data_IF_265537960394
#
_entry.id   IF_265537960394
#
_cell.length_a   1.000
_cell.length_b   1.000
_cell.length_c   1.000
_cell.angle_alpha   90.00
_cell.angle_beta   90.00
_cell.angle_gamma   90.00
#
_symmetry.space_group_name_H-M   'P 1'
#
loop_
_entity.id
_entity.type
_entity.pdbx_description
1 polymer ?
#
# COMPACT_ATOMS: atom_id res chain seq x y z
N UNK A 1 -34.59 -6.20 -20.70
CA UNK A 1 -34.40 -7.59 -21.05
C UNK A 1 -34.96 -7.23 -19.49
N UNK A 2 -35.57 -8.14 -18.78
CA UNK A 2 -36.37 -8.51 -17.44
C UNK A 2 -34.68 -8.97 -16.66
N UNK A 3 -34.21 -8.63 -15.28
CA UNK A 3 -33.43 -9.40 -14.88
C UNK A 3 -33.77 -10.60 -14.62
N UNK A 4 -35.15 -11.08 -14.50
CA UNK A 4 -35.46 -12.19 -14.05
C UNK A 4 -35.28 -13.46 -15.34
N UNK A 5 -34.67 -13.49 -16.01
CA UNK A 5 -34.69 -14.51 -17.02
C UNK A 5 -33.23 -14.56 -17.63
N UNK A 6 -31.91 -13.67 -16.71
CA UNK A 6 -30.40 -13.54 -17.57
C UNK A 6 -29.87 -15.36 -16.36
N UNK A 7 -29.16 -15.61 -17.21
CA UNK A 7 -28.25 -16.88 -16.78
C UNK A 7 -26.66 -16.48 -15.68
N UNK A 8 -26.55 -15.31 -16.11
CA UNK A 8 -25.55 -14.63 -15.42
C UNK A 8 -24.01 -15.41 -16.39
N UNK A 9 -24.26 -15.71 -17.20
CA UNK A 9 -23.09 -16.40 -17.74
C UNK A 9 -22.01 -15.78 -17.74
N UNK A 10 -21.76 -14.24 -18.07
CA UNK A 10 -20.53 -13.26 -17.54
C UNK A 10 -20.79 -12.53 -16.91
N UNK A 11 -19.51 -12.48 -16.15
CA UNK A 11 -19.90 -11.74 -14.75
C UNK A 11 -18.35 -11.42 -14.71
N UNK A 12 -18.14 -9.75 -14.02
CA UNK A 12 -17.29 -9.56 -13.39
C UNK A 12 -17.43 -8.92 -11.98
N UNK A 13 -16.25 -9.17 -11.03
CA UNK A 13 -16.11 -8.45 -9.94
C UNK A 13 -15.55 -7.25 -10.21
N UNK A 14 -16.62 -6.52 -9.44
CA UNK A 14 -16.65 -5.19 -9.38
C UNK A 14 -14.72 -4.53 -8.51
N UNK A 15 -15.25 -5.21 -7.24
CA UNK A 15 -14.01 -5.20 -6.11
C UNK A 15 -13.49 -5.46 -5.63
N UNK A 16 -12.13 -6.87 -6.02
CA UNK A 16 -12.11 -7.93 -5.15
C UNK A 16 -11.64 -7.66 -3.87
N UNK A 17 -11.45 -6.75 -3.48
CA UNK A 17 -10.95 -6.07 -1.94
C UNK A 17 -12.27 -5.99 -1.18
N UNK A 18 -13.26 -6.19 -1.54
CA UNK A 18 -14.86 -6.69 -0.95
C UNK A 18 -14.90 -7.98 -0.15
N UNK A 19 -15.59 -7.90 1.37
CA UNK A 19 -15.64 -9.07 1.99
C UNK A 19 -17.11 -9.53 1.19
N UNK A 20 -17.66 -9.26 0.74
CA UNK A 20 -18.73 -9.42 0.30
C UNK A 20 -19.02 -9.02 -1.12
N UNK A 21 -18.28 -9.95 -2.31
CA UNK A 21 -17.78 -8.89 -3.79
C UNK A 21 -19.22 -8.51 -4.41
N UNK A 22 -19.25 -7.84 -5.07
CA UNK A 22 -20.25 -7.68 -6.31
C UNK A 22 -20.04 -7.45 -7.42
N UNK A 23 -20.82 -8.06 -8.55
CA UNK A 23 -20.62 -9.00 -9.54
C UNK A 23 -21.52 -8.24 -10.78
N UNK A 24 -20.73 -7.32 -11.48
CA UNK A 24 -21.68 -6.64 -12.77
C UNK A 24 -21.78 -8.15 -13.61
N UNK A 25 -22.77 -7.99 -14.25
CA UNK A 25 -23.46 -8.98 -15.26
C UNK A 25 -23.51 -8.20 -16.49
N UNK A 26 -22.49 -8.85 -17.30
CA UNK A 26 -22.33 -7.99 -18.47
C UNK A 26 -23.57 -8.51 -19.55
N UNK A 27 -24.68 -9.75 -19.06
CA UNK A 27 -25.38 -9.80 -20.13
C UNK A 27 -26.99 -8.99 -19.63
N UNK A 28 -27.21 -8.69 -18.83
CA UNK A 28 -27.98 -8.19 -18.54
C UNK A 28 -27.91 -6.32 -17.51
N UNK A 29 -26.83 -6.09 -17.40
CA UNK A 29 -26.29 -5.03 -16.56
C UNK A 29 -26.27 -4.62 -15.14
N UNK A 30 -26.95 -6.37 -14.17
CA UNK A 30 -27.28 -6.10 -13.04
C UNK A 30 -26.30 -6.55 -12.32
N UNK A 31 -26.03 -5.61 -11.00
CA UNK A 31 -25.15 -5.94 -10.21
C UNK A 31 -25.49 -6.85 -9.00
N UNK A 32 -24.93 -7.56 -9.01
CA UNK A 32 -25.34 -8.63 -7.76
C UNK A 32 -24.53 -9.33 -6.79
N UNK A 33 -24.51 -9.61 -5.30
CA UNK A 33 -23.70 -10.24 -4.35
C UNK A 33 -24.40 -11.70 -4.96
N UNK A 34 -23.21 -13.17 -4.97
CA UNK A 34 -23.92 -14.10 -4.67
C UNK A 34 -24.48 -14.59 -3.60
N UNK A 35 -25.66 -15.56 -4.08
CA UNK A 35 -26.63 -16.20 -3.50
C UNK A 35 -25.89 -16.80 -1.99
N UNK A 36 -25.26 -17.66 -2.29
CA UNK A 36 -24.26 -18.35 -1.31
C UNK A 36 -23.73 -17.14 0.03
N UNK A 37 -23.85 -16.04 -0.28
CA UNK A 37 -23.08 -15.04 0.64
C UNK A 37 -23.90 -14.45 1.24
N UNK A 38 -25.43 -15.13 0.97
CA UNK A 38 -26.66 -13.77 1.19
C UNK A 38 -27.00 -13.27 3.19
N UNK A 39 -26.91 -14.79 3.57
CA UNK A 39 -26.94 -14.77 5.18
C UNK A 39 -25.85 -13.68 5.45
N UNK A 40 -24.78 -14.38 5.63
CA UNK A 40 -23.58 -13.79 6.10
C UNK A 40 -23.53 -11.66 5.91
N UNK A 41 -23.78 -11.69 4.41
CA UNK A 41 -23.88 -10.12 4.19
C UNK A 41 -24.94 -9.67 5.01
N UNK A 42 -25.94 -10.14 4.85
CA UNK A 42 -26.93 -9.31 5.53
C UNK A 42 -27.07 -9.32 7.21
N UNK A 43 -26.75 -10.39 7.79
CA UNK A 43 -26.18 -10.41 9.12
C UNK A 43 -24.92 -9.42 9.83
N UNK A 44 -23.97 -9.52 8.80
CA UNK A 44 -22.14 -8.96 9.59
C UNK A 44 -22.56 -7.33 8.38
N UNK A 45 -22.72 -6.79 7.41
CA UNK A 45 -22.46 -6.08 6.46
C UNK A 45 -23.69 -5.28 5.89
N UNK A 46 -24.72 -5.30 6.12
CA UNK A 46 -26.26 -5.06 5.90
C UNK A 46 -26.34 -3.58 4.95
N UNK A 47 -24.98 -2.90 5.66
CA UNK A 47 -24.02 -1.38 4.11
C UNK A 47 -24.01 -1.63 3.33
N UNK A 48 -22.90 -2.94 2.91
CA UNK A 48 -22.36 -3.13 2.29
C UNK A 48 -23.51 -4.05 1.01
N UNK A 49 -24.78 -4.15 1.10
CA UNK A 49 -25.32 -4.82 0.20
C UNK A 49 -26.12 -3.81 -0.97
N UNK A 50 -26.19 -2.80 -0.55
CA UNK A 50 -27.27 -2.05 -1.54
C UNK A 50 -26.49 -1.09 -2.31
N UNK A 51 -24.93 -0.86 -2.39
CA UNK A 51 -24.25 -0.52 -3.31
C UNK A 51 -22.77 -0.75 -3.39
N UNK A 52 -22.25 -1.00 -4.46
CA UNK A 52 -21.05 -1.38 -4.92
C UNK A 52 -20.17 -0.28 -5.52
N UNK A 53 -18.79 -0.60 -5.69
CA UNK A 53 -17.99 0.49 -6.10
C UNK A 53 -16.66 -0.37 -7.09
N UNK A 54 -16.45 -0.06 -7.88
CA UNK A 54 -15.65 -0.70 -8.92
C UNK A 54 -14.33 -0.29 -8.00
N UNK A 55 -13.53 -0.76 -8.31
CA UNK A 55 -11.74 -0.88 -7.55
C UNK A 55 -11.00 0.47 -7.98
N UNK A 56 -10.74 -0.10 -9.23
CA UNK A 56 -9.88 0.80 -9.86
C UNK A 56 -10.51 2.34 -10.64
N UNK A 57 -11.65 2.26 -10.93
CA UNK A 57 -12.25 3.63 -11.40
C UNK A 57 -12.97 4.45 -10.45
N UNK A 58 -13.07 3.54 -9.19
CA UNK A 58 -14.36 3.75 -8.25
C UNK A 58 -15.30 4.07 -8.46
N UNK A 59 -16.08 3.99 -9.80
CA UNK A 59 -17.71 4.38 -10.33
C UNK A 59 -18.39 3.57 -9.37
N UNK A 60 -19.61 4.39 -8.65
CA UNK A 60 -20.62 3.56 -8.17
C UNK A 60 -21.57 2.99 -8.92
N UNK A 61 -22.23 1.27 -8.04
CA UNK A 61 -23.54 1.00 -8.60
C UNK A 61 -24.20 0.83 -7.67
N UNK A 62 -25.57 0.65 -7.95
CA UNK A 62 -26.75 0.06 -7.14
C UNK A 62 -26.88 -1.41 -7.42
N UNK A 63 -26.47 -2.47 -5.87
CA UNK A 63 -26.64 -3.39 -5.94
C UNK A 63 -28.33 -3.78 -6.25
N UNK A 64 -28.36 -4.80 -7.55
CA UNK A 64 -29.77 -5.61 -7.81
C UNK A 64 -30.43 -6.25 -6.64
N UNK A 65 -29.69 -7.12 -6.41
CA UNK A 65 -29.81 -7.93 -5.34
C UNK A 65 -28.70 -9.24 -5.13
N UNK A 66 -29.30 -10.34 -4.92
CA UNK A 66 -28.37 -11.95 -5.03
C UNK A 66 -28.74 -12.65 -5.98
N UNK A 67 -28.30 -13.40 -6.83
CA UNK A 67 -27.90 -14.14 -7.49
C UNK A 67 -27.24 -15.20 -7.47
N UNK A 68 -27.78 -16.41 -7.40
CA UNK A 68 -26.99 -17.77 -7.92
C UNK A 68 -25.67 -17.75 -8.81
N UNK A 69 -24.89 -18.54 -8.37
CA UNK A 69 -24.23 -18.82 -9.23
C UNK A 69 -22.56 -17.58 -9.85
N UNK A 70 -22.84 -16.40 -8.80
CA UNK A 70 -22.06 -14.82 -9.15
C UNK A 70 -20.29 -15.21 -8.89
N UNK A 71 -20.42 -15.75 -7.58
CA UNK A 71 -18.73 -15.97 -7.24
C UNK A 71 -18.19 -17.04 -8.13
N UNK A 72 -16.72 -16.94 -7.91
CA UNK A 72 -15.76 -17.96 -8.76
C UNK A 72 -16.17 -19.44 -7.96
N UNK A 73 -16.37 -19.46 -6.80
CA UNK A 73 -16.60 -21.04 -5.90
C UNK A 73 -17.54 -21.10 -6.24
N UNK A 74 -18.88 -21.09 -5.95
CA UNK A 74 -20.36 -21.42 -7.11
C UNK A 74 -20.59 -21.35 -8.78
N UNK A 75 -19.27 -21.08 -9.38
CA UNK A 75 -19.06 -21.71 -10.93
C UNK A 75 -18.76 -22.50 -11.24
N UNK A 76 -17.31 -23.41 -10.03
CA UNK A 76 -16.47 -23.93 -10.00
C UNK A 76 -15.06 -23.63 -10.73
N UNK A 77 -14.90 -22.44 -10.88
CA UNK A 77 -13.66 -21.75 -11.50
C UNK A 77 -12.48 -21.08 -10.37
N UNK A 78 -11.52 -21.22 -10.89
CA UNK A 78 -10.37 -20.98 -10.04
C UNK A 78 -10.62 -19.13 -9.78
N UNK A 79 -10.24 -18.94 -8.45
CA UNK A 79 -10.65 -17.39 -7.86
C UNK A 79 -8.93 -17.17 -8.55
N UNK A 80 -8.51 -16.16 -8.62
CA UNK A 80 -7.44 -15.20 -8.79
C UNK A 80 -7.12 -14.36 -7.31
N UNK A 81 -6.03 -14.88 -6.69
CA UNK A 81 -5.50 -14.30 -5.28
C UNK A 81 -5.88 -12.99 -5.85
N UNK A 82 -5.96 -11.76 -4.49
CA UNK A 82 -5.67 -10.48 -4.07
C UNK A 82 -5.10 -10.10 -2.66
N UNK A 83 -4.60 -10.52 -2.66
CA UNK A 83 -3.40 -10.74 -1.32
C UNK A 83 -3.76 -8.86 -0.86
N UNK A 84 -3.70 -8.91 0.85
CA UNK A 84 -3.93 -7.35 1.17
C UNK A 84 -2.50 -7.33 1.27
N UNK A 85 -1.90 -5.65 1.34
CA UNK A 85 -0.75 -5.93 1.56
C UNK A 85 -0.09 -5.96 3.11
N UNK A 86 1.01 -6.09 3.41
CA UNK A 86 1.38 -6.36 4.62
C UNK A 86 1.62 -5.12 5.74
N UNK A 87 0.57 -5.32 7.02
CA UNK A 87 0.26 -4.03 7.50
C UNK A 87 1.07 -5.20 8.61
N UNK A 88 0.89 -4.15 10.01
CA UNK A 88 1.74 -4.69 11.53
C UNK A 88 0.96 -5.94 12.37
N UNK A 89 -0.32 -5.58 11.86
CA UNK A 89 -1.80 -6.91 12.48
C UNK A 89 -1.62 -8.05 11.40
N UNK A 90 -1.71 -8.01 10.13
CA UNK A 90 -1.56 -8.73 8.98
C UNK A 90 -0.40 -9.04 8.18
N UNK A 91 0.53 -9.96 8.70
CA UNK A 91 2.24 -9.87 7.68
C UNK A 91 2.23 -11.67 7.38
N UNK A 92 1.17 -11.98 8.05
CA UNK A 92 1.54 -13.29 7.38
C UNK A 92 1.05 -13.40 6.04
N UNK A 93 1.97 -14.47 5.09
CA UNK A 93 1.33 -15.08 3.86
C UNK A 93 -0.11 -15.46 4.01
N UNK A 94 -0.90 -16.15 4.56
CA UNK A 94 -1.99 -16.94 4.66
C UNK A 94 -2.79 -15.72 4.95
N UNK A 95 -2.28 -14.88 5.67
CA UNK A 95 -3.22 -14.17 5.97
C UNK A 95 -3.57 -12.48 5.03
N UNK A 96 -2.50 -12.72 5.04
CA UNK A 96 -2.37 -11.75 3.51
C UNK A 96 -3.58 -12.18 2.26
N UNK A 97 -3.48 -13.50 1.65
CA UNK A 97 -4.04 -13.88 0.89
C UNK A 97 -5.26 -14.43 1.01
N UNK A 98 -5.81 -15.29 2.06
CA UNK A 98 -6.91 -15.84 2.50
C UNK A 98 -7.76 -14.43 3.50
N UNK A 99 -7.16 -13.75 3.75
CA UNK A 99 -7.63 -12.45 4.74
C UNK A 99 -9.90 -12.46 4.36
N UNK A 100 -10.10 -12.47 3.24
CA UNK A 100 -11.38 -12.80 2.89
C UNK A 100 -12.05 -13.56 3.66
N UNK A 101 -11.56 -15.02 3.01
CA UNK A 101 -11.76 -16.28 3.63
C UNK A 101 -11.89 -16.66 5.37
N UNK A 102 -10.63 -16.03 6.03
CA UNK A 102 -10.52 -16.14 7.56
C UNK A 102 -11.82 -15.16 7.97
N UNK A 103 -12.09 -14.26 7.25
CA UNK A 103 -13.06 -12.78 7.73
C UNK A 103 -14.75 -14.12 7.27
N UNK A 104 -15.21 -13.96 6.75
CA UNK A 104 -16.00 -15.02 6.11
C UNK A 104 -16.53 -16.36 7.23
N UNK A 105 -14.83 -16.97 7.26
CA UNK A 105 -15.35 -17.98 8.07
C UNK A 105 -15.27 -17.51 9.60
N UNK A 106 -14.55 -16.95 10.02
CA UNK A 106 -15.01 -15.92 10.96
C UNK A 106 -16.40 -15.44 11.41
N UNK A 107 -17.18 -14.92 10.57
CA UNK A 107 -18.24 -14.78 10.60
C UNK A 107 -19.66 -15.78 10.72
N UNK A 108 -19.20 -17.16 10.19
CA UNK A 108 -19.60 -18.12 10.31
C UNK A 108 -19.68 -18.85 11.94
N UNK A 109 -18.87 -18.81 12.44
CA UNK A 109 -18.38 -18.85 13.81
C UNK A 109 -19.33 -18.22 14.66
N UNK A 110 -19.12 -16.82 14.25
CA UNK A 110 -20.05 -16.19 15.30
C UNK A 110 -21.60 -16.85 14.77
N UNK A 111 -21.43 -16.69 13.74
CA UNK A 111 -23.46 -16.92 13.24
C UNK A 111 -23.80 -18.68 14.17
N UNK A 112 -23.11 -19.39 14.11
CA UNK A 112 -23.02 -20.50 14.49
C UNK A 112 -23.26 -20.23 15.96
N UNK A 113 -22.51 -19.69 16.81
CA UNK A 113 -21.99 -19.62 18.26
C UNK A 113 -23.15 -19.09 18.29
N UNK A 114 -23.57 -17.89 17.96
CA UNK A 114 -25.29 -16.92 18.30
C UNK A 114 -26.47 -18.11 17.91
N UNK A 115 -26.65 -18.90 17.00
CA UNK A 115 -27.73 -19.93 17.11
C UNK A 115 -27.55 -20.70 18.37
N UNK A 116 -26.28 -21.36 18.20
CA UNK A 116 -26.00 -22.01 19.88
C UNK A 116 -26.61 -21.65 20.86
N UNK A 117 -26.17 -20.29 21.24
CA UNK A 117 -27.08 -19.40 22.75
C UNK A 117 -28.11 -18.85 22.85
N UNK A 118 -28.59 -18.90 21.29
CA UNK A 118 -29.94 -18.42 21.30
C UNK A 118 -29.41 -16.70 21.01
N UNK A 119 -28.38 -16.23 21.28
CA UNK A 119 -28.09 -14.79 21.07
C UNK A 119 -27.98 -14.07 19.37
N UNK A 120 -28.65 -12.87 19.58
CA UNK A 120 -28.95 -11.78 18.81
C UNK A 120 -27.99 -10.83 18.34
N UNK A 121 -27.51 -10.28 17.63
CA UNK A 121 -26.55 -9.04 17.38
C UNK A 121 -27.11 -8.18 16.03
N UNK A 122 -26.79 -6.65 15.89
CA UNK A 122 -27.44 -6.38 14.99
C UNK A 122 -26.09 -6.12 13.71
N UNK A 123 -25.50 -6.60 14.14
CA UNK A 123 -23.62 -5.98 13.26
C UNK A 123 -22.37 -6.98 14.32
N UNK A 124 -20.97 -6.93 13.15
CA UNK A 124 -19.75 -8.30 13.88
C UNK A 124 -19.26 -6.85 15.33
N UNK A 125 -19.87 -5.51 15.10
CA UNK A 125 -19.23 -4.47 15.62
C UNK A 125 -19.85 -4.93 17.43
N UNK A 126 -21.08 -4.72 17.34
CA UNK A 126 -22.10 -5.29 17.85
C UNK A 126 -21.71 -6.20 18.99
N UNK A 127 -21.18 -7.23 18.62
CA UNK A 127 -20.94 -8.73 18.62
C UNK A 127 -19.70 -8.63 19.41
N UNK A 128 -18.64 -8.28 19.23
CA UNK A 128 -17.08 -8.01 19.25
C UNK A 128 -17.54 -7.29 20.69
N UNK A 129 -18.27 -5.89 20.92
CA UNK A 129 -18.43 -5.31 22.20
C UNK A 129 -19.28 -6.08 23.05
N UNK A 130 -20.49 -7.04 22.85
CA UNK A 130 -21.07 -7.62 24.14
C UNK A 130 -20.14 -8.87 24.14
N UNK A 131 -19.68 -9.77 23.49
CA UNK A 131 -18.49 -10.87 23.75
C UNK A 131 -17.17 -10.87 23.09
N UNK A 132 -16.45 -10.00 23.47
CA UNK A 132 -15.30 -9.76 23.31
C UNK A 132 -14.08 -10.99 23.60
N UNK A 133 -13.99 -11.60 24.38
CA UNK A 133 -13.82 -13.24 24.54
C UNK A 133 -13.86 -13.70 23.41
N UNK A 134 -14.84 -14.45 22.84
CA UNK A 134 -15.49 -15.39 22.27
C UNK A 134 -14.96 -14.57 21.17
N UNK A 135 -15.27 -13.53 20.74
CA UNK A 135 -14.93 -12.60 19.26
C UNK A 135 -13.33 -13.23 19.01
N UNK A 136 -12.39 -13.22 20.03
CA UNK A 136 -11.44 -13.21 19.84
C UNK A 136 -10.82 -14.76 19.65
N UNK A 137 -11.39 -15.39 20.35
CA UNK A 137 -11.43 -16.59 20.01
C UNK A 137 -11.73 -17.68 18.95
N UNK A 138 -12.59 -17.05 18.33
CA UNK A 138 -13.78 -17.37 17.06
C UNK A 138 -12.82 -16.64 15.37
N UNK A 139 -11.89 -15.78 15.61
CA UNK A 139 -11.28 -14.75 15.11
C UNK A 139 -9.74 -15.76 15.13
N UNK A 140 -9.85 -16.23 16.33
CA UNK A 140 -8.23 -17.41 16.21
C UNK A 140 -8.46 -18.66 15.08
N UNK A 141 -9.89 -18.98 15.83
CA UNK A 141 -10.14 -20.49 14.81
C UNK A 141 -10.45 -20.00 13.64
N UNK A 142 -10.29 -19.17 12.79
CA UNK A 142 -10.75 -19.21 11.79
C UNK A 142 -9.52 -18.92 10.94
N UNK A 143 -8.47 -17.42 11.08
CA UNK A 143 -7.27 -17.85 11.32
C UNK A 143 -5.97 -19.22 11.01
N UNK A 144 -6.64 -20.26 12.41
CA UNK A 144 -5.86 -21.37 12.29
C UNK A 144 -6.68 -22.30 11.45
N UNK A 145 -7.53 -22.68 11.08
CA UNK A 145 -8.78 -23.30 9.66
C UNK A 145 -7.79 -22.90 8.72
N UNK A 146 -7.75 -21.89 8.15
CA UNK A 146 -6.93 -21.62 7.11
C UNK A 146 -5.39 -21.72 6.64
N UNK A 147 -4.84 -21.11 8.27
CA UNK A 147 -3.60 -22.24 8.14
C UNK A 147 -3.27 -23.25 7.80
N UNK A 148 -3.91 -24.17 8.11
CA UNK A 148 -4.06 -25.38 8.03
C UNK A 148 -4.34 -26.06 6.63
N UNK A 149 -5.53 -25.32 6.21
CA UNK A 149 -6.33 -25.52 4.56
C UNK A 149 -5.34 -25.12 3.81
N UNK A 150 -4.48 -23.98 3.79
CA UNK A 150 -3.74 -23.38 2.63
C UNK A 150 -2.13 -24.15 3.08
N UNK A 151 -1.84 -24.89 3.98
CA UNK A 151 -1.06 -26.46 3.40
C UNK A 151 -1.60 -28.18 3.45
N UNK A 152 -2.72 -28.07 3.37
CA UNK A 152 -3.39 -29.20 2.74
C UNK A 152 -3.69 -29.61 1.51
N UNK A 153 -4.69 -28.10 1.06
CA UNK A 153 -4.85 -28.15 -0.18
C UNK A 153 -5.31 -26.63 -0.85
N UNK A 154 -4.34 -26.06 -0.79
CA UNK A 154 -4.51 -24.08 -1.28
C UNK A 154 -5.23 -23.53 -2.10
N UNK A 155 -6.17 -23.34 -1.83
CA UNK A 155 -7.30 -22.37 -2.63
C UNK A 155 -6.55 -21.04 -3.93
N UNK A 156 -5.49 -20.40 -3.40
CA UNK A 156 -4.24 -19.70 -3.80
C UNK A 156 -3.18 -20.04 -4.33
N UNK A 157 -3.02 -19.92 -5.51
CA UNK A 157 -1.45 -19.44 -5.59
C UNK A 157 -0.80 -18.83 -4.73
N UNK A 158 0.26 -19.36 -4.06
CA UNK A 158 0.55 -18.17 -3.14
C UNK A 158 2.34 -17.76 -3.12
N UNK A 159 2.57 -18.04 -4.74
CA UNK A 159 4.25 -18.22 -4.91
C UNK A 159 4.41 -16.26 -4.69
N UNK A 160 5.44 -15.83 -4.63
CA UNK A 160 5.78 -14.70 -4.55
C UNK A 160 7.84 -15.25 -5.09
N UNK A 161 8.17 -13.92 -5.48
CA UNK A 161 9.40 -14.00 -6.19
C UNK A 161 10.49 -14.17 -4.51
N UNK A 162 11.00 -15.37 -4.31
CA UNK A 162 11.48 -15.06 -2.95
C UNK A 162 12.84 -14.47 -3.35
N UNK A 163 13.73 -13.88 -2.49
CA UNK A 163 15.02 -13.18 -2.46
C UNK A 163 16.20 -14.16 -3.26
N UNK A 164 16.28 -15.23 -3.26
CA UNK A 164 17.03 -16.12 -3.87
C UNK A 164 17.10 -16.20 -5.69
N UNK A 165 15.56 -16.16 -5.53
CA UNK A 165 15.17 -16.00 -7.19
C UNK A 165 15.10 -14.76 -7.49
N UNK A 166 14.93 -13.48 -6.88
CA UNK A 166 15.28 -12.48 -7.60
C UNK A 166 16.92 -12.14 -7.88
N UNK A 167 17.50 -12.28 -6.54
CA UNK A 167 18.75 -11.77 -6.92
C UNK A 167 20.02 -12.84 -7.26
N UNK A 168 19.34 -14.00 -8.22
CA UNK A 168 19.79 -14.72 -9.08
C UNK A 168 19.56 -14.27 -10.19
N UNK A 169 18.62 -13.44 -10.68
CA UNK A 169 18.08 -12.65 -12.19
C UNK A 169 18.83 -11.50 -12.34
N UNK A 170 19.29 -10.73 -11.03
CA UNK A 170 19.65 -9.49 -10.57
C UNK A 170 21.04 -9.37 -9.82
N UNK A 171 22.00 -8.02 -10.29
CA UNK A 171 22.96 -8.20 -9.47
C UNK A 171 22.86 -6.59 -8.96
N UNK A 172 22.88 -6.90 -7.87
CA UNK A 172 22.64 -5.80 -7.23
C UNK A 172 24.08 -5.24 -6.10
N UNK A 173 24.79 -4.52 -5.90
CA UNK A 173 25.71 -4.46 -5.45
C UNK A 173 25.84 -4.44 -3.75
N UNK A 174 26.17 -5.35 -2.69
CA UNK A 174 25.81 -5.26 -1.73
C UNK A 174 26.99 -4.90 -0.85
N UNK A 175 27.00 -4.05 0.15
CA UNK A 175 27.87 -3.73 1.06
C UNK A 175 27.78 -4.33 2.44
N UNK A 176 28.47 -4.40 3.01
CA UNK A 176 28.18 -5.13 4.48
C UNK A 176 29.29 -4.26 5.54
N UNK A 177 28.71 -4.58 6.49
CA UNK A 177 29.13 -3.39 7.74
C UNK A 177 28.88 -4.43 9.27
N UNK A 178 29.61 -4.43 10.09
CA UNK A 178 29.56 -5.00 11.73
C UNK A 178 29.13 -3.63 12.95
N UNK A 179 28.17 -3.72 13.06
CA UNK A 179 27.86 -2.89 14.18
C UNK A 179 27.61 -3.55 15.13
N UNK A 180 27.54 -3.03 16.83
CA UNK A 180 27.39 -3.54 17.72
C UNK A 180 26.15 -2.97 17.96
N UNK A 181 25.76 -4.42 18.79
CA UNK A 181 24.24 -4.96 19.12
C UNK A 181 24.22 -5.37 20.72
N UNK A 182 23.38 -4.57 21.37
CA UNK A 182 22.80 -4.74 22.97
C UNK A 182 21.58 -5.31 23.11
N UNK A 183 21.20 -6.04 23.81
CA UNK A 183 19.87 -6.85 24.43
C UNK A 183 19.91 -5.72 25.61
N UNK A 184 18.61 -4.96 25.73
CA UNK A 184 18.32 -4.09 26.99
C UNK A 184 17.23 -4.97 27.33
N UNK A 185 16.64 -4.81 28.43
CA UNK A 185 15.90 -4.66 29.73
C UNK A 185 14.76 -4.04 29.57
N UNK A 186 13.40 -4.29 28.38
CA UNK A 186 11.95 -3.35 28.90
C UNK A 186 11.06 -4.12 29.39
N UNK A 187 10.89 -3.96 31.31
CA UNK A 187 9.87 -4.71 31.48
C UNK A 187 10.45 -6.35 31.63
N UNK A 188 9.91 -7.24 31.78
CA UNK A 188 9.99 -8.53 31.21
C UNK A 188 10.76 -9.08 29.95
N UNK A 189 10.99 -8.14 29.09
CA UNK A 189 11.35 -8.46 27.66
C UNK A 189 12.69 -8.20 27.52
N UNK A 190 13.47 -8.86 26.43
CA UNK A 190 14.66 -8.89 26.32
C UNK A 190 14.71 -8.24 24.79
N UNK A 191 14.59 -7.17 24.69
CA UNK A 191 14.72 -6.48 23.40
C UNK A 191 16.38 -6.04 22.60
N UNK A 192 16.98 -6.29 21.48
CA UNK A 192 17.83 -6.00 21.21
C UNK A 192 17.65 -5.03 20.30
N UNK A 193 18.87 -4.13 20.25
CA UNK A 193 19.17 -2.58 20.13
C UNK A 193 20.33 -2.46 19.51
N UNK A 194 20.91 -1.53 18.46
CA UNK A 194 21.66 -1.17 17.90
C UNK A 194 22.82 -0.35 18.37
N UNK A 195 24.04 0.02 18.78
CA UNK A 195 24.65 0.89 19.34
C UNK A 195 25.07 1.57 18.33
N UNK A 196 24.94 3.43 18.25
CA UNK A 196 25.37 4.11 17.14
C UNK A 196 27.21 4.39 17.91
N UNK A 197 27.62 5.13 17.04
CA UNK A 197 29.22 5.86 17.38
C UNK A 197 29.19 6.20 18.56
N UNK A 198 28.58 6.71 18.92
CA UNK A 198 28.46 7.51 20.35
C UNK A 198 28.38 6.72 21.79
N UNK A 199 27.71 5.58 21.75
CA UNK A 199 27.30 4.62 22.21
C UNK A 199 25.53 4.28 22.62
N UNK A 200 24.70 5.49 21.87
CA UNK A 200 23.30 5.84 21.90
C UNK A 200 23.20 4.93 21.33
N UNK A 201 21.84 3.74 21.43
CA UNK A 201 20.67 3.33 21.11
C UNK A 201 20.24 4.07 19.62
N UNK A 202 20.50 2.97 18.77
CA UNK A 202 19.73 4.00 17.55
C UNK A 202 18.98 2.92 16.70
N UNK A 203 18.84 3.26 15.82
CA UNK A 203 17.93 2.66 14.78
C UNK A 203 19.19 1.71 13.72
N UNK A 204 18.52 0.83 12.83
CA UNK A 204 19.74 0.12 11.81
C UNK A 204 20.18 1.35 10.38
N UNK A 205 18.99 1.83 10.30
CA UNK A 205 18.92 3.29 9.21
C UNK A 205 20.20 4.13 9.78
N UNK A 206 20.02 4.36 11.39
CA UNK A 206 20.92 5.56 11.51
C UNK A 206 22.54 5.17 11.66
N UNK A 207 22.99 3.78 12.23
CA UNK A 207 24.17 2.78 11.68
C UNK A 207 25.04 2.81 10.64
N UNK A 208 23.91 2.75 9.26
CA UNK A 208 24.14 2.89 8.06
C UNK A 208 24.34 4.68 7.59
N UNK A 209 23.73 5.74 8.27
CA UNK A 209 23.44 7.19 8.06
C UNK A 209 25.08 7.28 8.69
N UNK A 210 25.25 6.72 9.88
CA UNK A 210 26.81 7.17 10.37
C UNK A 210 28.33 5.80 9.53
N UNK A 211 27.79 5.33 9.05
CA UNK A 211 28.54 4.85 8.22
C UNK A 211 29.02 5.88 6.72
N UNK A 212 28.27 5.46 6.07
CA UNK A 212 27.80 6.76 4.65
C UNK A 212 28.71 8.25 5.47
N UNK A 213 28.38 8.87 6.60
CA UNK A 213 29.05 10.36 7.16
C UNK A 213 30.35 10.24 7.32
N UNK A 214 30.87 8.62 7.88
CA UNK A 214 32.43 8.27 8.23
C UNK A 214 33.13 8.66 6.57
N UNK A 215 32.30 8.14 5.51
CA UNK A 215 33.03 8.15 4.07
C UNK A 215 32.70 9.00 3.59
N UNK A 216 32.33 10.84 4.11
CA UNK A 216 32.04 11.79 3.57
C UNK A 216 30.89 12.16 2.71
N UNK A 217 29.98 11.39 3.04
CA UNK A 217 29.03 11.60 2.21
C UNK A 217 27.78 12.46 2.92
N UNK A 218 26.67 13.40 2.15
CA UNK A 218 25.86 13.19 2.67
C UNK A 218 24.63 12.31 2.42
N UNK A 219 23.88 12.17 3.83
CA UNK A 219 22.46 11.13 3.54
C UNK A 219 21.21 11.43 3.47
N UNK A 220 20.09 11.78 3.18
CA UNK A 220 19.48 11.73 3.08
C UNK A 220 18.43 10.71 3.53
N UNK A 221 17.41 10.55 4.37
CA UNK A 221 16.59 9.23 5.14
C UNK A 221 15.19 9.63 4.50
N UNK A 222 14.74 9.07 3.20
CA UNK A 222 13.72 8.96 2.29
C UNK A 222 12.97 8.20 2.51
N UNK A 223 13.41 6.91 2.40
CA UNK A 223 12.10 6.04 2.04
C UNK A 223 10.64 6.58 0.69
N UNK A 224 9.45 6.20 0.75
CA UNK A 224 8.26 6.71 0.08
C UNK A 224 8.69 8.72 -0.12
N UNK A 225 9.01 9.31 0.75
CA UNK A 225 8.90 10.97 0.89
C UNK A 225 9.64 11.59 -0.37
N UNK A 226 10.42 11.21 -1.40
CA UNK A 226 10.99 11.61 -2.54
C UNK A 226 9.66 11.43 -3.56
N UNK A 227 9.43 10.25 -3.78
CA UNK A 227 8.42 9.52 -4.71
C UNK A 227 7.29 10.59 -4.95
N UNK A 228 6.45 10.59 -3.19
CA UNK A 228 5.42 11.24 -2.60
C UNK A 228 5.34 12.56 -3.29
N UNK A 229 6.55 13.56 -2.74
CA UNK A 229 6.34 14.47 -2.54
C UNK A 229 6.76 15.20 -3.93
N UNK A 230 7.32 14.87 -4.79
CA UNK A 230 7.49 14.96 -6.58
C UNK A 230 6.05 14.60 -7.05
N UNK A 231 5.44 13.48 -7.04
CA UNK A 231 4.62 13.25 -7.53
C UNK A 231 3.08 14.26 -7.05
N UNK A 232 2.97 14.27 -5.67
CA UNK A 232 2.24 15.52 -5.34
C UNK A 232 2.46 17.27 -6.40
N UNK A 233 4.16 17.38 -6.24
CA UNK A 233 4.12 18.80 -6.27
C UNK A 233 3.90 18.91 -7.72
N UNK A 234 5.06 18.50 -8.80
CA UNK A 234 4.83 18.15 -10.01
C UNK A 234 3.37 17.98 -10.92
N UNK A 235 2.94 16.87 -10.56
CA UNK A 235 1.89 16.27 -10.68
C UNK A 235 -0.06 17.05 -10.48
N UNK A 236 0.64 17.66 -9.41
CA UNK A 236 -0.41 18.73 -9.12
C UNK A 236 -1.70 19.20 -10.35
N UNK A 237 -0.97 20.22 -11.15
CA UNK A 237 -1.91 20.34 -11.92
C UNK A 237 -2.64 19.40 -12.97
N UNK A 238 -2.11 18.31 -13.33
CA UNK A 238 -3.30 17.21 -13.55
C UNK A 238 -3.80 16.39 -12.96
N UNK A 239 -3.35 15.99 -11.16
CA UNK A 239 -4.25 15.01 -10.42
C UNK A 239 -5.46 16.14 -9.96
N UNK A 240 -5.23 17.66 -9.93
CA UNK A 240 -6.00 18.65 -9.03
C UNK A 240 -7.04 18.91 -10.16
N UNK A 241 -6.99 18.83 -11.71
CA UNK A 241 -7.48 19.26 -12.55
C UNK A 241 -9.46 19.66 -12.53
N UNK A 242 -9.64 20.74 -12.41
CA UNK A 242 -10.53 20.79 -12.27
C UNK A 242 -11.71 20.44 -13.76
N UNK A 243 -11.40 20.55 -14.42
CA UNK A 243 -11.78 19.82 -16.03
C UNK A 243 -11.91 17.90 -16.10
N UNK A 244 -11.04 17.60 -15.00
CA UNK A 244 -11.37 16.37 -14.94
C UNK A 244 -12.85 16.02 -14.05
N UNK A 245 -13.75 15.20 -14.97
CA UNK A 245 -14.75 14.74 -14.30
C UNK A 245 -15.17 13.86 -13.31
N UNK A 246 -13.92 13.39 -12.92
CA UNK A 246 -13.93 12.57 -11.82
C UNK A 246 -13.13 13.52 -10.64
N UNK A 247 -12.70 14.55 -10.90
CA UNK A 247 -12.07 14.94 -9.56
C UNK A 247 -13.39 15.73 -8.55
N UNK A 248 -13.10 15.59 -7.26
CA UNK A 248 -14.34 16.11 -6.35
C UNK A 248 -13.77 16.82 -5.43
N UNK A 249 -13.87 17.53 -4.19
CA UNK A 249 -13.66 18.26 -3.14
C UNK A 249 -13.71 17.07 -2.24
N UNK A 250 -12.67 16.77 -1.51
CA UNK A 250 -12.19 15.59 -0.24
C UNK A 250 -12.12 16.41 0.49
N UNK A 251 -12.80 16.43 1.78
CA UNK A 251 -12.03 16.86 3.09
C UNK A 251 -11.49 15.91 4.22
N UNK A 252 -10.52 16.49 4.43
CA UNK A 252 -9.72 15.48 5.68
C UNK A 252 -9.20 16.28 6.79
N UNK A 253 -8.79 15.37 7.95
CA UNK A 253 -7.85 16.28 8.82
C UNK A 253 -6.73 16.46 8.15
N UNK A 254 -5.91 17.70 8.46
CA UNK A 254 -4.58 17.80 7.91
C UNK A 254 -3.39 16.91 8.84
N UNK A 255 -2.56 16.68 7.82
CA UNK A 255 -1.62 16.39 8.52
C UNK A 255 -0.18 17.10 9.77
N UNK A 256 -0.63 18.22 9.48
CA UNK A 256 0.02 19.10 10.00
C UNK A 256 -0.22 19.47 11.55
N UNK A 257 0.72 19.05 12.69
CA UNK A 257 0.45 19.06 13.97
C UNK A 257 -0.50 17.82 14.23
N UNK A 258 -0.45 16.81 13.56
CA UNK A 258 -0.92 15.43 13.65
C UNK A 258 -0.01 14.68 14.68
N UNK A 259 -0.48 14.47 15.54
CA UNK A 259 0.05 12.80 16.23
C UNK A 259 -0.72 12.31 16.99
N UNK A 260 -0.52 11.00 17.57
CA UNK A 260 -0.93 10.19 17.85
C UNK A 260 -1.85 10.34 19.50
N UNK A 261 -1.51 11.64 20.09
CA UNK A 261 -2.03 12.19 21.21
C UNK A 261 -2.99 13.57 20.65
N UNK A 262 -3.08 13.85 18.97
CA UNK A 262 -3.74 14.96 18.73
C UNK A 262 -4.21 14.88 17.61
N UNK A 263 -5.21 14.39 16.83
CA UNK A 263 -5.68 13.27 15.97
C UNK A 263 -7.06 15.28 15.31
N UNK A 264 -6.90 16.17 16.48
CA UNK A 264 -7.74 16.95 15.95
C UNK A 264 -7.34 18.37 15.57
N UNK A 265 -6.68 18.21 13.94
CA UNK A 265 -6.04 19.14 13.20
C UNK A 265 -7.05 19.92 12.45
N UNK A 266 -6.96 21.02 12.15
CA UNK A 266 -7.50 21.32 11.12
C UNK A 266 -8.10 20.80 9.44
N UNK A 267 -8.91 21.19 9.06
CA UNK A 267 -9.90 20.71 7.96
C UNK A 267 -8.82 21.10 7.24
N UNK A 268 -8.53 20.40 5.99
CA UNK A 268 -8.42 20.63 4.39
C UNK A 268 -9.46 20.56 3.24
N UNK A 269 -9.65 21.20 2.20
CA UNK A 269 -10.35 20.46 0.61
C UNK A 269 -9.08 20.23 0.13
N UNK A 270 -8.80 19.09 -0.76
CA UNK A 270 -8.52 18.59 -1.29
C UNK A 270 -9.25 18.37 -2.94
N UNK A 271 -9.00 18.96 -3.96
CA UNK A 271 -9.23 18.30 -5.38
C UNK A 271 -8.73 17.04 -5.49
N UNK A 272 -9.72 16.24 -5.40
CA UNK A 272 -9.20 14.46 -5.76
C UNK A 272 -9.77 13.81 -7.05
N UNK A 273 -9.37 13.33 -7.51
CA UNK A 273 -10.43 12.15 -8.61
C UNK A 273 -10.43 10.62 -7.53
N UNK A 274 -11.46 10.52 -8.05
CA UNK A 274 -11.63 9.61 -7.16
C UNK A 274 -11.37 8.08 -7.40
N UNK A 275 -10.87 7.82 -8.65
CA UNK A 275 -9.34 6.77 -8.74
C UNK A 275 -8.15 6.86 -8.81
N UNK A 276 -7.79 8.13 -8.09
CA UNK A 276 -6.36 8.91 -8.00
C UNK A 276 -5.44 7.99 -7.62
N UNK A 277 -4.75 7.36 -8.22
CA UNK A 277 -3.24 6.97 -8.13
C UNK A 277 -3.19 5.20 -8.30
N UNK A 278 -4.56 5.02 -8.63
CA UNK A 278 -4.91 3.49 -9.32
C UNK A 278 -4.23 3.49 -11.05
N UNK A 279 -3.67 2.40 -11.88
CA UNK A 279 -3.60 2.39 -13.08
C UNK A 279 -4.62 2.74 -14.16
N UNK A 280 -5.56 2.65 -13.46
CA UNK A 280 -6.62 3.14 -14.73
C UNK A 280 -6.99 4.83 -14.52
N UNK A 281 -6.24 5.53 -13.20
CA UNK A 281 -6.18 7.00 -13.15
C UNK A 281 -5.32 7.32 -14.33
N UNK A 282 -3.91 6.75 -14.14
CA UNK A 282 -2.96 7.02 -14.92
C UNK A 282 -3.49 6.82 -17.00
N UNK A 283 -3.94 5.54 -17.17
CA UNK A 283 -4.51 5.63 -18.43
C UNK A 283 -5.14 6.54 -18.45
N UNK A 284 -6.10 6.79 -18.09
CA UNK A 284 -7.55 7.72 -18.42
C UNK A 284 -6.79 9.54 -18.65
N UNK A 285 -6.11 9.39 -17.55
CA UNK A 285 -5.11 10.81 -17.70
C UNK A 285 -4.06 11.09 -18.39
N UNK A 286 -3.43 9.82 -19.03
CA UNK A 286 -2.44 9.47 -19.45
C UNK A 286 -1.65 10.87 -20.38
N UNK A 287 -2.82 11.59 -21.23
CA UNK A 287 -2.49 12.74 -21.70
C UNK A 287 -2.25 13.76 -21.35
N UNK A 288 -2.85 14.17 -20.21
CA UNK A 288 -3.08 15.35 -19.94
C UNK A 288 -1.52 15.75 -18.92
N UNK A 289 -1.04 13.94 -18.07
CA UNK A 289 0.26 13.57 -17.15
C UNK A 289 1.30 13.85 -17.93
N UNK A 290 1.17 13.38 -19.32
CA UNK A 290 2.24 13.52 -20.27
C UNK A 290 2.69 14.39 -20.80
N UNK A 291 1.69 15.79 -21.10
CA UNK A 291 1.90 17.15 -21.59
C UNK A 291 2.25 17.88 -20.02
N UNK A 292 1.48 17.55 -18.91
CA UNK A 292 2.50 18.07 -18.02
C UNK A 292 4.03 17.66 -17.61
N UNK A 293 4.40 16.18 -17.97
CA UNK A 293 5.85 15.97 -17.63
C UNK A 293 6.42 16.82 -18.65
N UNK A 294 5.94 16.71 -20.02
CA UNK A 294 6.80 17.74 -21.15
C UNK A 294 6.91 19.14 -20.33
N UNK A 295 6.57 19.61 -19.76
CA UNK A 295 6.57 21.12 -19.33
C UNK A 295 7.73 21.02 -18.25
N UNK A 296 7.84 19.99 -17.51
CA UNK A 296 9.23 19.75 -16.81
C UNK A 296 10.36 19.66 -17.47
N UNK A 297 10.03 18.25 -18.08
CA UNK A 297 11.45 17.74 -19.59
C UNK A 297 12.08 19.24 -20.09
N UNK A 298 10.56 20.33 -20.50
CA UNK A 298 11.44 21.56 -21.13
C UNK A 298 12.07 22.39 -20.12
N UNK A 299 11.85 22.40 -19.06
CA UNK A 299 12.39 23.21 -17.89
C UNK A 299 13.61 23.38 -17.86
N UNK A 300 15.25 24.41 -17.84
CA UNK A 300 16.33 24.55 -17.19
C UNK A 300 16.46 23.79 -16.24
N UNK A 301 15.48 24.39 -15.06
CA UNK A 301 16.04 23.59 -13.52
C UNK A 301 14.37 23.30 -13.32
N UNK A 302 14.75 22.03 -12.65
CA UNK A 302 13.47 21.41 -11.67
C UNK A 302 12.87 22.25 -10.65
N UNK A 303 13.88 22.55 -10.11
CA UNK A 303 14.02 23.26 -8.79
C UNK A 303 13.23 24.68 -8.53
N UNK A 304 13.13 25.41 -9.29
CA UNK A 304 12.68 26.45 -10.22
C UNK A 304 11.06 25.87 -10.05
N UNK A 305 10.76 25.00 -11.05
CA UNK A 305 9.42 24.54 -10.99
C UNK A 305 8.87 24.12 -10.17
N UNK A 306 9.87 23.18 -9.28
CA UNK A 306 9.09 22.56 -8.00
C UNK A 306 8.73 23.76 -6.86
N UNK A 307 9.78 24.92 -6.68
CA UNK A 307 9.27 25.90 -5.53
C UNK A 307 7.80 26.60 -5.92
N UNK A 308 7.36 26.95 -7.96
CA UNK A 308 6.42 27.30 -8.13
C UNK A 308 5.01 26.68 -7.70
N UNK A 309 5.62 25.19 -7.81
CA UNK A 309 4.39 24.56 -7.76
C UNK A 309 4.21 23.95 -5.97
N UNK A 310 5.18 24.59 -5.60
CA UNK A 310 5.09 24.05 -4.32
C UNK A 310 3.82 24.28 -3.24
N UNK A 311 3.32 25.92 -3.39
CA UNK A 311 2.25 26.72 -3.03
C UNK A 311 0.55 25.74 -3.54
N UNK A 312 0.67 25.59 -4.99
CA UNK A 312 -0.43 25.10 -5.52
C UNK A 312 -0.83 23.63 -5.23
N UNK A 313 0.42 22.85 -4.54
CA UNK A 313 0.23 21.31 -4.08
C UNK A 313 0.05 21.15 -3.04
N UNK A 314 0.01 22.29 -1.96
CA UNK A 314 0.01 21.94 -0.40
C UNK A 314 -1.38 21.08 0.03
N UNK A 315 -2.06 20.95 -0.32
CA UNK A 315 -3.73 20.23 -0.27
C UNK A 315 -3.17 18.30 -0.84
N UNK A 316 -2.36 18.54 -2.02
CA UNK A 316 -2.10 17.04 -2.37
C UNK A 316 -0.77 16.92 -1.69
N UNK A 317 0.20 17.15 -0.76
CA UNK A 317 0.98 17.13 -0.17
C UNK A 317 0.19 16.61 0.78
N UNK A 318 -0.54 17.51 1.55
CA UNK A 318 -1.29 17.22 2.91
C UNK A 318 -1.95 15.96 2.93
N UNK A 319 -2.45 15.55 1.83
CA UNK A 319 -3.13 14.49 1.47
C UNK A 319 -2.26 13.04 1.75
N UNK A 320 -1.09 13.19 1.13
CA UNK A 320 0.03 12.83 0.70
C UNK A 320 0.85 12.39 2.00
N UNK A 321 0.82 12.62 3.41
CA UNK A 321 1.02 12.98 4.29
C UNK A 321 3.20 13.52 3.86
N UNK A 322 3.32 14.28 3.28
CA UNK A 322 4.17 15.27 2.83
C UNK A 322 4.22 16.65 2.74
N UNK A 323 3.57 17.09 3.50
CA UNK A 323 3.33 18.98 3.70
C UNK A 323 4.15 19.00 4.84
N UNK A 324 5.42 18.47 5.13
CA UNK A 324 5.95 19.02 6.47
C UNK A 324 7.05 19.62 5.83
N UNK A 325 8.37 20.41 6.28
CA UNK A 325 9.47 21.13 5.86
C UNK A 325 10.24 19.49 5.58
N UNK A 326 10.34 18.81 6.25
CA UNK A 326 11.59 17.48 6.01
C UNK A 326 11.10 17.18 4.90
N UNK A 327 10.20 16.55 4.53
CA UNK A 327 10.19 15.94 3.31
C UNK A 327 10.14 17.14 2.23
N UNK A 328 9.79 18.53 2.19
CA UNK A 328 9.95 19.18 1.06
C UNK A 328 11.40 19.25 1.10
N UNK A 329 12.65 19.87 2.24
CA UNK A 329 13.72 19.98 1.70
C UNK A 329 14.45 19.31 1.44
N UNK A 330 14.20 17.30 1.79
CA UNK A 330 14.52 16.30 1.44
C UNK A 330 14.17 16.31 -0.12
N UNK A 331 13.40 16.25 -0.73
CA UNK A 331 12.37 16.68 -2.21
C UNK A 331 13.56 17.93 -2.96
N UNK A 332 13.58 18.96 -2.35
CA UNK A 332 15.00 19.82 -2.99
C UNK A 332 15.89 19.48 -3.26
N UNK A 333 16.36 18.95 -2.20
CA UNK A 333 17.94 18.52 -1.90
C UNK A 333 18.13 17.05 -3.31
N UNK A 334 17.45 16.50 -3.39
CA UNK A 334 17.57 15.78 -4.39
C UNK A 334 17.65 16.33 -6.11
N UNK A 335 16.84 17.15 -6.16
CA UNK A 335 16.63 17.88 -7.66
C UNK A 335 17.85 18.90 -7.39
N UNK A 336 18.92 19.22 -6.53
CA UNK A 336 20.18 19.71 -6.75
C UNK A 336 21.26 18.90 -7.30
N UNK A 337 20.77 17.06 -6.65
CA UNK A 337 21.48 16.44 -6.99
C UNK A 337 21.77 15.26 -8.19
N UNK A 338 20.72 14.56 -8.42
CA UNK A 338 19.97 13.93 -9.39
C UNK A 338 19.86 14.87 -11.09
N UNK A 339 20.49 13.64 -11.58
CA UNK A 339 19.82 14.23 -13.49
C UNK A 339 18.19 14.33 -13.47
N UNK A 340 18.10 15.55 -14.46
CA UNK A 340 16.30 15.62 -14.58
C UNK A 340 16.02 14.15 -15.38
N UNK A 341 16.32 14.01 -15.86
CA UNK A 341 15.64 12.50 -16.65
C UNK A 341 15.28 11.53 -15.49
N UNK A 342 16.05 11.50 -14.54
CA UNK A 342 15.98 10.41 -13.76
C UNK A 342 14.82 11.04 -12.49
N UNK A 343 14.76 11.89 -12.64
CA UNK A 343 13.79 12.63 -11.37
C UNK A 343 12.53 12.87 -12.50
N UNK A 344 12.29 12.76 -13.62
CA UNK A 344 11.03 12.69 -13.92
C UNK A 344 10.49 11.04 -14.65
N UNK A 345 11.55 10.11 -14.78
CA UNK A 345 11.41 8.99 -14.96
C UNK A 345 11.09 8.28 -13.88
N UNK A 346 11.51 8.65 -12.33
CA UNK A 346 10.92 8.50 -11.35
C UNK A 346 9.38 8.60 -11.10
N UNK A 347 9.24 9.52 -11.01
CA UNK A 347 7.50 10.66 -11.54
C UNK A 347 6.48 10.08 -12.16
N UNK A 348 7.03 9.79 -13.50
CA UNK A 348 6.55 8.96 -14.40
C UNK A 348 6.12 7.67 -14.21
N UNK A 349 7.37 6.75 -14.03
CA UNK A 349 7.22 5.36 -13.36
C UNK A 349 6.33 5.50 -12.26
N UNK A 350 6.26 6.21 -11.66
CA UNK A 350 5.55 5.89 -10.09
C UNK A 350 3.88 6.21 -10.27
N UNK A 351 3.79 7.19 -10.77
CA UNK A 351 2.09 7.57 -11.33
C UNK A 351 1.30 6.53 -12.24
N UNK A 352 2.40 5.71 -12.47
CA UNK A 352 1.46 4.58 -13.97
C UNK A 352 0.92 3.26 -13.04
N UNK A 353 1.23 3.75 -12.09
CA UNK A 353 0.43 2.94 -10.45
C UNK A 353 0.70 3.14 -8.78
N UNK A 354 0.51 4.50 -8.67
CA UNK A 354 1.07 5.03 -7.60
C UNK A 354 0.97 4.31 -6.40
N UNK A 355 -0.36 4.06 -6.39
CA UNK A 355 -0.22 3.21 -4.87
C UNK A 355 0.13 1.58 -4.51
N UNK A 356 1.03 1.19 -5.86
CA UNK A 356 1.14 0.17 -5.81
C UNK A 356 3.25 0.50 -5.55
N UNK A 357 3.07 1.70 -6.79
CA UNK A 357 4.51 1.93 -6.51
C UNK A 357 5.48 3.14 -5.81
N UNK A 358 4.21 2.94 -5.02
CA UNK A 358 4.73 4.24 -4.01
C UNK A 358 5.75 3.46 -2.74
N UNK A 359 5.25 2.41 -2.53
CA UNK A 359 6.04 1.69 -1.35
C UNK A 359 7.37 0.74 -1.91
N UNK A 360 8.55 0.48 -1.60
CA UNK A 360 9.56 0.01 -1.53
C UNK A 360 11.12 1.16 -2.48
N UNK A 361 10.28 2.52 -1.80
CA UNK A 361 11.48 3.25 -2.03
C UNK A 361 12.72 3.08 -0.98
N UNK A 362 13.65 3.28 -1.53
CA UNK A 362 14.93 2.84 -0.51
C UNK A 362 15.08 3.60 0.77
N UNK A 363 15.43 2.76 2.00
CA UNK A 363 15.76 4.04 3.09
C UNK A 363 16.45 5.60 3.08
N UNK A 364 17.81 5.16 2.05
CA UNK A 364 18.17 6.37 2.06
C UNK A 364 18.82 6.61 0.98
N UNK A 365 19.04 8.31 0.63
CA UNK A 365 19.74 8.49 -0.44
C UNK A 365 20.88 9.23 0.01
N UNK A 366 22.18 8.73 -0.24
CA UNK A 366 23.76 9.40 -0.16
C UNK A 366 24.43 10.08 -1.58
N UNK A 367 24.81 11.21 -1.12
CA UNK A 367 25.78 11.45 -2.41
C UNK A 367 26.82 12.40 -1.75
N UNK A 368 27.82 12.57 -2.92
CA UNK A 368 28.80 13.26 -2.32
C UNK A 368 29.46 13.84 -3.75
N UNK A 369 29.20 15.13 -4.12
CA UNK A 369 29.56 16.33 -4.92
C UNK A 369 29.71 15.85 -6.13
N UNK A 370 29.31 15.09 -7.22
CA UNK A 370 28.35 14.47 -8.27
C UNK A 370 28.13 12.96 -8.23
N UNK A 371 28.53 12.13 -7.50
CA UNK A 371 28.10 10.95 -7.36
C UNK A 371 26.96 10.99 -6.32
N UNK A 372 25.83 9.43 -6.75
CA UNK A 372 25.01 9.51 -5.32
C UNK A 372 24.43 8.05 -5.79
N UNK A 373 23.33 7.75 -4.72
CA UNK A 373 23.31 6.76 -4.70
C UNK A 373 21.88 6.32 -3.87
N UNK A 374 21.33 5.40 -3.92
CA UNK A 374 19.59 5.01 -3.19
C UNK A 374 20.64 3.21 -2.13
N UNK A 375 20.43 3.72 -1.01
CA UNK A 375 20.69 2.71 -0.47
C UNK A 375 19.85 2.11 0.43
N UNK A 376 18.80 0.62 0.15
CA UNK A 376 18.49 -0.10 0.99
C UNK A 376 19.44 -0.88 2.34
N UNK A 377 18.30 -0.76 3.40
CA UNK A 377 19.03 -0.54 4.65
C UNK A 377 18.36 -2.03 5.16
N UNK A 378 19.63 -3.61 5.34
CA UNK A 378 19.15 -4.67 6.42
C UNK A 378 19.37 -4.96 7.02
N UNK A 379 18.58 -5.32 8.29
CA UNK A 379 19.24 -6.08 9.55
C UNK A 379 19.92 -7.49 8.83
N UNK A 380 20.69 -8.47 9.67
CA UNK A 380 21.41 -9.41 9.65
C UNK A 380 19.93 -10.66 8.56
N UNK A 381 18.73 -10.22 9.49
CA UNK A 381 17.83 -11.33 8.84
C UNK A 381 16.38 -10.79 7.93
N UNK A 382 16.46 -9.93 7.85
CA UNK A 382 15.63 -8.91 6.75
C UNK A 382 16.32 -9.01 5.42
N UNK A 383 15.02 -9.51 4.85
CA UNK A 383 15.10 -9.64 2.94
C UNK A 383 14.20 -7.96 2.24
N UNK A 384 14.58 -8.26 1.13
CA UNK A 384 13.71 -7.30 -0.08
C UNK A 384 12.29 -7.81 -0.10
N UNK A 385 11.49 -6.88 0.74
CA UNK A 385 10.04 -6.50 0.31
C UNK A 385 9.47 -6.62 -1.28
N UNK A 386 8.40 -7.89 -1.67
CA UNK A 386 8.42 -7.55 -3.30
C UNK A 386 7.74 -6.21 -3.92
N UNK A 387 7.92 -4.67 -3.08
CA UNK A 387 7.75 -3.72 -3.69
C UNK A 387 9.15 -2.90 -3.76
N UNK A 388 10.10 -3.54 -3.09
CA UNK A 388 10.93 -3.36 -2.75
C UNK A 388 12.15 -3.60 -4.23
N UNK A 389 11.83 -5.40 -4.27
CA UNK A 389 12.66 -6.20 -5.55
C UNK A 389 11.69 -5.04 -6.82
N UNK A 390 9.97 -4.95 -7.05
CA UNK A 390 9.88 -3.86 -8.35
C UNK A 390 10.49 -2.85 -8.54
N UNK A 391 11.00 -2.08 -7.15
CA UNK A 391 11.79 -0.99 -7.50
C UNK A 391 12.93 -1.29 -8.05
N UNK A 392 13.56 -2.12 -7.69
CA UNK A 392 15.17 -2.25 -7.85
C UNK A 392 15.05 -2.37 -9.26
N UNK A 393 14.19 -3.69 -9.33
CA UNK A 393 13.81 -4.01 -11.24
C UNK A 393 13.90 -2.67 -12.02
N UNK A 394 13.05 -1.70 -11.58
CA UNK A 394 12.77 -0.60 -12.47
C UNK A 394 14.28 0.00 -12.17
N UNK A 395 14.46 0.35 -10.94
CA UNK A 395 15.96 1.41 -10.96
C UNK A 395 17.26 0.65 -11.81
N UNK A 396 17.85 -0.89 -11.88
CA UNK A 396 18.40 -1.50 -12.87
C UNK A 396 17.87 -1.31 -13.84
N UNK A 397 17.05 -1.50 -14.47
CA UNK A 397 16.69 -1.13 -16.20
C UNK A 397 17.03 0.68 -16.68
N UNK A 398 16.87 1.22 -15.59
CA UNK A 398 17.18 2.51 -15.72
C UNK A 398 18.70 2.95 -15.15
N UNK A 399 19.22 2.08 -15.32
CA UNK A 399 21.44 2.12 -14.73
C UNK A 399 20.87 3.40 -13.39
N UNK A 400 19.45 3.02 -12.85
CA UNK A 400 19.92 4.30 -11.46
C UNK A 400 20.94 3.47 -10.34
N UNK A 401 21.89 4.38 -9.98
CA UNK A 401 22.62 3.77 -9.01
C UNK A 401 22.26 3.29 -7.15
N UNK A 402 22.51 2.16 -6.90
CA UNK A 402 21.59 1.53 -6.06
C UNK A 402 22.08 0.34 -5.33
N UNK A 403 22.61 0.37 -4.01
CA UNK A 403 22.74 -1.32 -3.43
C UNK A 403 21.98 -1.15 -2.14
N UNK A 404 22.14 -2.29 -1.43
CA UNK A 404 21.65 -3.27 -0.51
C UNK A 404 22.72 -2.52 0.51
N UNK A 405 22.75 -2.01 1.57
CA UNK A 405 24.06 -2.08 2.80
C UNK A 405 22.97 -3.56 3.89
N UNK A 406 24.02 -4.14 4.42
CA UNK A 406 23.65 -5.24 5.11
C UNK A 406 24.32 -5.46 6.36
N UNK A 407 23.61 -4.73 7.77
CA UNK A 407 24.32 -4.87 8.85
C UNK A 407 24.21 -6.04 9.36
N UNK A 408 25.48 -6.19 9.63
CA UNK A 408 25.74 -7.56 10.72
C UNK A 408 25.74 -7.15 11.88
N UNK A 409 25.59 -8.02 13.08
CA UNK A 409 25.57 -8.05 14.99
C UNK A 409 27.44 -8.50 14.51
N UNK A 410 28.07 -7.37 15.29
CA UNK A 410 29.61 -7.06 15.56
C UNK A 410 29.53 -8.24 16.76
N UNK A 411 30.51 -9.44 16.52
CA UNK A 411 30.67 -10.70 17.22
C UNK A 411 31.61 -9.97 18.44
N UNK A 412 30.97 -9.58 20.02
CA UNK A 412 31.87 -9.24 21.10
C UNK A 412 32.42 -10.61 21.59
#
# INVERSE_FOLDING_TARGET
MDSNQCTHSKVKCLNHYEIFRKYLCEDCGGVFICQCEKELALTFLPHQVNSAQEYGTRKQFRVTGFAPKMCAECRGVMETPHPRAAIYWQKGKVERYYWREIYKTYCHNILEWMNQNSEKVKDILEFQKRFPDVAKELEKKAKNHWKTAAKQNPKYDMKETTNAEFLSKVSIPEVQISAEYRQIEKGDQKVGKWVGQDGSIVSVEQIATEHYVSQGYSVLRCERLFISTWVATFLCPSIQDITDPRVRTVFRNSTKGWTSNNRDTGLIGILLPEDFGSAEFYERRKDAILSNIGYFRNANNLLIVFNEFLKPSESLRDYLWVNNNEAVEIAKTALTVLPKEMVISSVEWAIQDFWQRQPGWPDLFIYKNKEYKFVEVKSPYDELSQEQMQWFDWALAHKIPCEILRIKRRKI
#
